data_IF_347290986389
#
_entry.id   IF_347290986389
#
_cell.length_a   1.000
_cell.length_b   1.000
_cell.length_c   1.000
_cell.angle_alpha   90.00
_cell.angle_beta   90.00
_cell.angle_gamma   90.00
#
_symmetry.space_group_name_H-M   'P 1'
#
loop_
_entity.id
_entity.type
_entity.pdbx_description
1 polymer ?
#
# COMPACT_ATOMS: atom_id res chain seq x y z
N UNK A 1 -6.30 14.23 3.15
CA UNK A 1 -7.23 13.52 2.08
C UNK A 1 -7.02 13.43 0.89
N UNK A 2 -6.73 12.60 0.44
CA UNK A 2 -6.18 12.38 -1.08
C UNK A 2 -6.43 10.94 -1.42
N UNK A 3 -6.64 11.54 -2.63
CA UNK A 3 -6.96 10.31 -3.96
C UNK A 3 -5.64 9.37 -4.76
N UNK A 4 -5.28 8.28 -4.89
CA UNK A 4 -4.22 7.83 -4.98
C UNK A 4 -4.67 6.94 -6.23
N UNK A 5 -3.83 7.17 -7.36
CA UNK A 5 -4.79 6.00 -8.72
C UNK A 5 -3.59 4.57 -9.01
N UNK A 6 -4.32 3.48 -8.80
CA UNK A 6 -3.34 2.47 -8.96
C UNK A 6 -4.38 1.84 -10.57
N UNK A 7 -3.57 0.94 -10.56
CA UNK A 7 -4.01 0.00 -11.66
C UNK A 7 -4.49 -1.30 -11.54
N UNK A 8 -5.74 -0.96 -12.29
CA UNK A 8 -7.15 -2.21 -11.92
C UNK A 8 -6.49 -3.46 -12.96
N UNK A 9 -6.70 -4.68 -11.57
CA UNK A 9 -6.38 -6.34 -12.30
C UNK A 9 -4.95 -6.09 -11.98
N UNK A 10 -4.45 -5.96 -11.56
CA UNK A 10 -2.68 -5.94 -10.95
C UNK A 10 -2.12 -6.47 -9.44
N UNK A 11 -3.31 -6.17 -8.82
CA UNK A 11 -3.17 -6.23 -7.31
C UNK A 11 -3.60 -7.38 -6.50
N UNK A 12 -3.76 -7.84 -5.50
CA UNK A 12 -3.79 -9.19 -4.63
C UNK A 12 -4.98 -9.09 -4.31
N UNK A 13 -6.35 -10.50 -4.19
CA UNK A 13 -7.52 -10.53 -4.23
C UNK A 13 -7.51 -11.22 -2.58
N UNK A 14 -7.34 -9.97 -1.62
CA UNK A 14 -7.52 -10.05 -0.33
C UNK A 14 -8.77 -9.41 -0.18
N UNK A 15 -10.11 -9.02 -0.65
CA UNK A 15 -11.01 -8.96 -0.28
C UNK A 15 -12.38 -9.83 -0.28
N UNK A 16 -11.36 -11.39 -0.96
CA UNK A 16 -12.11 -12.28 -1.56
C UNK A 16 -12.40 -11.87 -2.83
N UNK A 17 -12.91 -13.14 -3.38
CA UNK A 17 -13.63 -13.48 -4.24
C UNK A 17 -15.24 -13.36 -4.36
N UNK A 18 -16.04 -13.37 -5.09
CA UNK A 18 -17.53 -12.61 -5.38
C UNK A 18 -18.61 -13.19 -3.88
N UNK A 19 -17.98 -14.93 -3.77
CA UNK A 19 -18.45 -15.56 -2.60
C UNK A 19 -18.39 -15.36 -1.35
N UNK A 20 -16.36 -15.20 -0.65
CA UNK A 20 -15.99 -14.80 -0.01
C UNK A 20 -16.00 -13.14 0.47
N UNK A 21 -16.42 -12.41 -0.55
CA UNK A 21 -16.21 -10.96 0.05
C UNK A 21 -17.23 -10.53 0.90
N UNK A 22 -18.41 -10.90 1.29
CA UNK A 22 -19.25 -10.71 2.09
C UNK A 22 -18.52 -11.20 3.79
N UNK A 23 -18.08 -12.13 3.29
CA UNK A 23 -17.45 -12.57 4.97
C UNK A 23 -16.17 -11.71 5.33
N UNK A 24 -15.57 -11.22 4.64
CA UNK A 24 -13.77 -10.60 5.29
C UNK A 24 -14.71 -8.77 4.62
N UNK A 25 -14.02 -8.49 6.63
CA UNK A 25 -14.17 -7.32 6.67
C UNK A 25 -13.27 -6.53 5.98
N UNK A 26 -13.42 -5.73 4.77
CA UNK A 26 -12.00 -4.77 4.23
C UNK A 26 -10.92 -4.46 5.40
N UNK A 27 -11.91 -3.35 6.68
CA UNK A 27 -10.66 -2.97 7.44
C UNK A 27 -9.71 -4.55 7.82
N UNK A 28 -10.19 -5.56 8.65
CA UNK A 28 -9.14 -6.28 8.69
C UNK A 28 -8.60 -6.94 7.77
N UNK A 29 -8.80 -7.29 6.56
CA UNK A 29 -7.95 -7.47 5.33
C UNK A 29 -6.66 -6.12 5.17
N UNK A 30 -6.89 -5.33 5.35
CA UNK A 30 -5.78 -4.32 5.09
C UNK A 30 -4.96 -4.15 6.50
N UNK A 31 -5.84 -4.28 7.64
CA UNK A 31 -4.74 -4.25 8.70
C UNK A 31 -3.43 -5.37 8.99
N UNK A 32 -4.31 -6.79 8.13
CA UNK A 32 -3.86 -8.22 7.78
C UNK A 32 -2.40 -7.64 6.65
N UNK A 33 -2.89 -7.20 5.87
CA UNK A 33 -2.11 -7.04 4.92
C UNK A 33 -0.61 -6.07 5.46
N UNK A 34 -1.11 -5.16 6.54
CA UNK A 34 0.13 -3.98 6.84
C UNK A 34 1.01 -4.79 7.71
N UNK A 35 0.41 -6.29 8.46
CA UNK A 35 0.97 -6.93 9.62
C UNK A 35 1.00 -6.12 10.93
N UNK A 36 -0.44 -5.19 11.06
CA UNK A 36 -0.72 -4.68 12.29
C UNK A 36 -2.39 -5.31 12.61
N UNK A 37 -2.75 -5.70 13.09
CA UNK A 37 -4.49 -6.66 13.37
C UNK A 37 -5.08 -5.66 14.37
N UNK A 38 -4.56 -4.75 15.21
CA UNK A 38 -5.03 -4.16 15.62
C UNK A 38 -5.05 -2.40 15.02
N UNK A 39 -4.91 -2.49 13.69
CA UNK A 39 -5.63 -1.23 12.17
C UNK A 39 -6.99 -1.51 12.48
N UNK A 40 -7.57 -2.80 12.72
CA UNK A 40 -8.92 -2.87 11.96
C UNK A 40 -10.06 -2.00 12.74
N UNK A 41 -9.50 -1.98 13.80
CA UNK A 41 -10.36 -0.76 15.46
C UNK A 41 -10.46 0.37 14.92
N UNK A 42 -9.25 0.82 14.09
CA UNK A 42 -8.43 2.22 13.70
C UNK A 42 -9.05 2.85 13.07
N UNK A 43 -9.27 1.95 11.46
CA UNK A 43 -9.56 2.77 10.24
C UNK A 43 -11.10 2.47 10.23
N UNK A 44 -11.29 2.82 9.37
CA UNK A 44 -12.99 2.83 8.31
C UNK A 44 -12.35 2.32 6.93
N UNK A 45 -12.90 1.31 6.53
CA UNK A 45 -12.58 0.92 4.93
C UNK A 45 -14.31 0.78 4.14
N UNK A 46 -14.48 1.46 3.51
CA UNK A 46 -15.76 1.11 2.42
C UNK A 46 -15.10 0.93 0.93
N UNK A 47 -15.53 -0.25 0.43
CA UNK A 47 -15.11 -0.68 -0.97
C UNK A 47 -16.37 -0.17 -1.50
N UNK A 48 -16.34 0.81 -2.99
CA UNK A 48 -17.08 1.41 -3.71
C UNK A 48 -16.52 1.25 -5.15
N UNK A 49 -17.04 -0.02 -5.43
CA UNK A 49 -17.12 -0.09 -7.06
C UNK A 49 -15.61 -0.35 -7.16
N UNK A 50 -14.50 0.32 -7.79
CA UNK A 50 -13.59 0.30 -7.92
C UNK A 50 -12.31 1.13 -6.97
N UNK A 51 -13.13 1.99 -6.11
CA UNK A 51 -12.70 2.45 -5.26
C UNK A 51 -12.73 2.10 -3.75
N UNK A 52 -11.43 1.90 -3.29
CA UNK A 52 -11.73 1.66 -1.42
C UNK A 52 -11.32 3.47 -0.99
N UNK A 53 -12.29 3.57 0.15
CA UNK A 53 -12.58 4.83 0.99
C UNK A 53 -11.25 4.36 2.45
N UNK A 54 -10.52 4.82 2.40
CA UNK A 54 -10.04 4.73 4.10
C UNK A 54 -9.94 6.18 4.74
N UNK A 55 -10.53 5.60 6.13
CA UNK A 55 -10.35 7.17 6.87
C UNK A 55 -10.00 6.40 8.77
N UNK A 56 -9.44 7.30 8.94
CA UNK A 56 -8.77 7.12 10.47
C UNK A 56 -8.00 7.58 11.06
N UNK A 57 -7.61 7.16 12.43
CA UNK A 57 -6.22 7.77 13.22
C UNK A 57 -5.36 6.61 13.40
N UNK A 58 -4.05 7.17 12.91
CA UNK A 58 -3.08 6.02 12.78
C UNK A 58 -2.02 6.60 13.06
N UNK A 59 -0.60 5.49 14.11
CA UNK A 59 -0.23 5.97 14.75
C UNK A 59 1.27 6.83 14.18
N UNK A 60 1.70 6.55 12.92
CA UNK A 60 2.92 7.39 11.95
C UNK A 60 2.20 7.39 10.36
N UNK A 61 2.84 8.34 10.22
CA UNK A 61 3.05 8.50 8.66
C UNK A 61 3.23 6.93 8.16
N UNK A 62 4.27 6.61 8.49
CA UNK A 62 4.77 5.17 7.81
C UNK A 62 3.57 4.25 7.45
N UNK A 63 2.39 3.78 8.71
CA UNK A 63 1.37 3.47 8.67
C UNK A 63 0.50 3.76 7.79
N UNK A 64 0.15 5.02 7.81
CA UNK A 64 -0.74 5.90 6.79
C UNK A 64 -0.18 5.14 5.15
N UNK A 65 0.92 5.18 5.20
CA UNK A 65 1.38 5.13 3.70
C UNK A 65 1.48 3.35 3.43
N UNK A 66 1.37 2.60 4.08
CA UNK A 66 1.05 1.18 4.38
C UNK A 66 0.00 0.95 3.66
N UNK A 67 -1.42 1.55 4.86
CA UNK A 67 -2.30 1.16 4.93
C UNK A 67 -3.27 1.51 3.16
N UNK A 68 -2.48 2.76 2.77
CA UNK A 68 -2.87 3.24 1.32
C UNK A 68 -2.19 2.62 0.03
N UNK A 69 -1.06 2.00 0.15
CA UNK A 69 -0.26 0.56 -0.78
C UNK A 69 -1.29 -0.04 -0.40
N UNK A 70 -1.42 -0.94 0.72
CA UNK A 70 -2.42 -2.13 1.00
C UNK A 70 -3.59 -1.93 0.16
N UNK A 71 -4.48 -1.11 0.57
CA UNK A 71 -5.75 -0.53 0.05
C UNK A 71 -6.13 -0.53 -1.86
N UNK A 72 -4.93 -0.22 -2.18
CA UNK A 72 -4.55 0.00 -3.31
C UNK A 72 -4.11 -1.35 -4.20
N UNK A 73 -3.28 -1.64 -4.26
CA UNK A 73 -2.61 -2.88 -4.96
C UNK A 73 -3.52 -4.20 -4.29
N UNK A 74 -4.79 -3.99 -4.62
CA UNK A 74 -5.93 -4.88 -4.45
C UNK A 74 -6.67 -5.38 -5.96
N UNK A 75 -6.47 -6.52 -6.34
CA UNK A 75 -7.33 -6.97 -7.53
C UNK A 75 -8.92 -6.01 -7.91
N UNK A 76 -8.77 -5.34 -8.66
CA UNK A 76 -10.32 -4.57 -8.86
C UNK A 76 -10.64 -3.14 -8.73
N UNK A 77 -9.48 -2.92 -7.86
CA UNK A 77 -9.46 -1.55 -7.85
C UNK A 77 -8.48 -0.64 -8.73
N UNK A 78 -8.69 0.51 -8.57
CA UNK A 78 -8.24 1.94 -9.37
C UNK A 78 -8.36 2.80 -8.78
N UNK A 79 -8.73 2.90 -7.65
CA UNK A 79 -8.68 4.43 -6.76
C UNK A 79 -8.63 4.16 -5.19
N UNK A 80 -8.03 5.04 -4.40
CA UNK A 80 -7.72 5.37 -3.07
C UNK A 80 -8.26 6.21 -2.83
N UNK A 81 -9.20 6.37 -1.98
CA UNK A 81 -9.60 7.59 -1.41
C UNK A 81 -8.83 7.91 -0.38
N UNK A 82 -8.46 8.61 0.54
CA UNK A 82 -7.91 8.48 1.95
C UNK A 82 -8.17 9.41 3.16
N UNK A 83 -8.35 9.18 4.01
CA UNK A 83 -8.57 10.68 4.93
C UNK A 83 -7.72 9.84 6.10
N UNK A 84 -6.70 9.76 5.65
CA UNK A 84 -6.04 9.15 7.21
C UNK A 84 -5.37 10.24 7.92
N UNK A 85 -4.88 10.28 8.81
CA UNK A 85 -4.26 10.97 9.88
C UNK A 85 -3.52 10.77 10.87
N UNK A 86 -2.02 10.74 10.19
CA UNK A 86 -0.99 10.34 11.34
C UNK A 86 -0.57 11.20 12.52
N UNK A 87 -0.03 10.59 13.73
CA UNK A 87 -0.32 11.50 14.73
C UNK A 87 1.08 11.86 14.31
N UNK A 88 2.08 11.34 13.99
CA UNK A 88 3.35 11.87 13.53
C UNK A 88 3.21 12.87 12.73
N UNK A 89 4.87 14.38 12.78
CA UNK A 89 5.06 15.21 11.70
C UNK A 89 5.95 14.97 10.40
N UNK A 90 6.45 13.24 10.34
CA UNK A 90 7.39 12.85 9.66
C UNK A 90 6.61 12.97 8.17
N UNK A 91 7.34 13.68 7.16
CA UNK A 91 7.82 13.83 5.90
C UNK A 91 6.70 12.78 4.80
N UNK A 92 5.50 12.68 4.06
CA UNK A 92 4.81 12.22 3.53
C UNK A 92 6.26 11.82 2.12
N UNK A 93 6.06 10.31 1.94
CA UNK A 93 7.27 9.60 1.26
C UNK A 93 6.26 9.38 -0.45
N UNK A 94 7.12 8.79 -1.13
CA UNK A 94 6.90 8.89 -2.36
C UNK A 94 5.99 7.50 -2.68
N UNK A 95 5.23 7.42 -3.83
CA UNK A 95 5.02 6.02 -3.93
C UNK A 95 5.33 5.59 -6.16
N UNK A 96 5.82 4.73 -6.03
CA UNK A 96 6.49 4.12 -7.43
C UNK A 96 5.52 3.32 -7.93
N UNK A 97 4.86 3.38 -9.01
CA UNK A 97 4.12 2.37 -9.86
C UNK A 97 4.88 1.40 -10.74
N UNK A 98 5.51 0.00 -10.36
CA UNK A 98 6.00 -1.30 -10.79
C UNK A 98 5.72 -0.80 -12.85
N UNK A 99 6.71 -0.76 -13.09
CA UNK A 99 6.54 -1.19 -14.53
C UNK A 99 7.49 -2.24 -15.05
N UNK A 100 7.24 -3.09 -16.18
CA UNK A 100 7.35 -4.35 -16.59
C UNK A 100 8.85 -3.78 -17.16
N UNK A 101 9.92 -5.07 -15.64
CA UNK A 101 11.46 -4.93 -16.25
C UNK A 101 11.90 -4.03 -15.12
N UNK A 102 11.19 -3.15 -13.69
CA UNK A 102 11.64 -2.59 -13.21
C UNK A 102 12.37 -3.80 -11.96
N UNK A 103 13.43 -3.50 -11.15
CA UNK A 103 13.73 -4.13 -9.70
C UNK A 103 13.83 -3.43 -8.94
N UNK A 104 13.48 -3.85 -7.61
CA UNK A 104 13.99 -2.87 -6.41
C UNK A 104 15.11 -1.95 -6.65
N UNK A 105 16.77 -2.13 -7.16
CA UNK A 105 17.64 -2.09 -7.09
C UNK A 105 17.20 -0.75 -7.82
N UNK A 106 16.81 -1.12 -9.65
CA UNK A 106 16.71 0.33 -10.53
C UNK A 106 15.72 1.08 -9.92
N UNK A 107 14.94 1.09 -9.29
CA UNK A 107 13.85 1.93 -8.37
C UNK A 107 14.58 2.46 -7.39
N UNK A 108 15.16 2.10 -6.53
CA UNK A 108 16.37 2.38 -5.36
C UNK A 108 17.25 3.61 -5.94
N UNK A 109 18.28 3.09 -7.52
CA UNK A 109 19.01 3.83 -8.18
C UNK A 109 18.48 5.37 -8.61
N UNK A 110 17.18 4.94 -9.05
CA UNK A 110 16.24 6.17 -9.46
C UNK A 110 15.92 7.10 -8.07
N UNK A 111 15.14 6.48 -7.15
CA UNK A 111 14.93 7.05 -6.03
C UNK A 111 15.88 8.34 -5.45
N UNK A 112 16.97 7.34 -4.86
CA UNK A 112 18.20 7.70 -4.01
C UNK A 112 19.45 7.81 -4.74
N UNK A 113 19.35 7.46 -6.32
CA UNK A 113 20.90 7.92 -6.60
C UNK A 113 21.63 6.31 -6.32
N UNK A 114 21.24 5.32 -5.55
CA UNK A 114 22.27 4.29 -4.95
C UNK A 114 21.45 2.98 -5.09
N UNK A 115 21.28 1.89 -6.22
CA UNK A 115 20.60 0.93 -6.15
C UNK A 115 20.85 -0.02 -4.50
N UNK A 116 22.14 -0.50 -3.96
CA UNK A 116 21.97 -0.66 -2.81
C UNK A 116 21.30 -0.47 -1.84
N UNK A 117 20.92 0.52 -1.87
CA UNK A 117 19.58 1.00 -0.66
C UNK A 117 18.33 0.15 -1.08
N UNK A 118 18.16 -0.88 -2.08
CA UNK A 118 16.85 -0.96 -2.13
C UNK A 118 15.91 -2.19 -0.87
N UNK A 119 16.95 -1.99 -0.28
CA UNK A 119 16.65 -3.49 1.08
C UNK A 119 15.52 -2.31 1.99
N UNK A 120 16.17 -0.63 1.95
CA UNK A 120 15.23 -0.01 2.41
C UNK A 120 13.65 -0.02 1.95
N UNK A 121 13.78 0.27 0.32
CA UNK A 121 12.13 0.29 -0.22
C UNK A 121 11.94 -1.24 0.24
N UNK A 122 12.65 -2.51 0.24
CA UNK A 122 12.10 -3.91 0.75
C UNK A 122 11.16 -3.79 1.97
N UNK A 123 11.95 -3.19 2.97
CA UNK A 123 11.47 -3.43 4.23
C UNK A 123 10.29 -2.11 4.44
N UNK A 124 10.43 -1.30 3.17
CA UNK A 124 9.12 -0.29 3.82
C UNK A 124 7.94 -0.86 2.99
N UNK A 125 8.20 -1.48 2.49
CA UNK A 125 6.94 -2.45 1.84
C UNK A 125 6.15 -3.99 2.37
N UNK A 126 7.23 -4.30 3.52
CA UNK A 126 6.74 -5.54 4.59
C UNK A 126 5.44 -5.00 5.05
N UNK A 127 4.70 -6.51 5.36
CA UNK A 127 5.18 -7.56 5.01
C UNK A 127 3.92 -7.67 3.82
N UNK A 128 3.91 -6.52 2.94
CA UNK A 128 2.92 -6.59 1.87
C UNK A 128 3.65 -7.28 0.99
N UNK A 129 4.96 -7.06 0.61
CA UNK A 129 5.97 -7.39 -0.15
C UNK A 129 6.81 -8.47 0.60
N UNK A 130 6.35 -9.99 0.37
CA UNK A 130 7.61 -10.56 0.91
C UNK A 130 8.64 -11.18 0.23
N UNK A 131 9.08 -10.68 -0.82
CA UNK A 131 10.69 -10.43 -1.15
C UNK A 131 10.95 -9.36 -1.90
N UNK A 132 12.28 -9.05 -2.01
CA UNK A 132 12.57 -8.19 -2.97
C UNK A 132 12.14 -8.46 -4.55
N UNK A 133 12.18 -9.44 -5.28
CA UNK A 133 11.82 -9.91 -6.63
C UNK A 133 10.91 -10.16 -6.60
N UNK A 134 9.85 -9.93 -6.01
CA UNK A 134 8.26 -10.81 -6.29
C UNK A 134 6.89 -8.94 -6.34
N UNK A 135 8.63 -8.25 -7.19
CA UNK A 135 7.48 -7.23 -7.62
C UNK A 135 6.44 -7.84 -9.19
N UNK A 136 5.78 -6.58 -9.27
CA UNK A 136 5.14 -7.07 -10.37
C UNK A 136 4.58 -5.58 -11.29
N UNK A 137 4.45 -5.81 -12.45
CA UNK A 137 4.24 -4.35 -13.10
C UNK A 137 2.43 -4.15 -12.69
N UNK A 138 2.24 -2.65 -12.20
CA UNK A 138 0.96 -2.29 -11.79
C UNK A 138 1.33 -2.37 -10.16
N UNK A 139 2.42 -2.88 -9.52
CA UNK A 139 2.05 -2.47 -8.10
C UNK A 139 2.40 -1.13 -7.99
N UNK A 140 2.01 -0.70 -6.55
CA UNK A 140 2.28 0.52 -6.05
C UNK A 140 3.11 0.52 -5.13
N UNK A 141 4.76 0.96 -5.06
CA UNK A 141 5.25 0.94 -3.70
C UNK A 141 5.25 1.98 -2.82
N UNK A 142 5.79 1.86 -1.44
CA UNK A 142 6.17 3.16 -0.71
C UNK A 142 7.74 3.65 -1.09
N UNK A 143 7.75 4.79 -1.36
CA UNK A 143 9.72 4.94 -1.09
C UNK A 143 9.60 6.20 -0.24
N UNK A 144 10.31 5.31 0.95
CA UNK A 144 10.47 6.41 2.39
C UNK A 144 11.24 7.57 1.88
N UNK A 145 10.83 8.69 2.36
CA UNK A 145 12.16 9.40 2.18
C UNK A 145 13.51 9.02 3.14
N UNK A 146 15.02 9.22 2.83
CA UNK A 146 15.98 9.08 3.07
C UNK A 146 16.03 9.58 4.91
N UNK A 147 15.80 10.88 4.72
CA UNK A 147 15.61 11.77 6.49
C UNK A 147 14.65 11.13 7.22
#
# INVERSE_FOLDING_TARGET
MGFFDFVKNAGKSIFGSSADAAETDPAEAIAKEVGDPSLADKIKVEVDGETVKVSGDVPDQETREKIIVAAGNVDGISKVDESLKAADDKPEGKFHTVEKGDTLWAIAEKAYGDGSKYMTIFEANQPMLSHPDKIYPGQVLRIPSED
#
